data_IF_275004770396
#
_entry.id   IF_275004770396
#
_cell.length_a   1.000
_cell.length_b   1.000
_cell.length_c   1.000
_cell.angle_alpha   90.00
_cell.angle_beta   90.00
_cell.angle_gamma   90.00
#
_symmetry.space_group_name_H-M   'P 1'
#
loop_
_entity.id
_entity.type
_entity.pdbx_description
1 polymer ?
#
# COMPACT_ATOMS: atom_id res chain seq x y z
N UNK A 1 -14.67 -6.75 -8.13
CA UNK A 1 -13.81 -6.23 -6.98
C UNK A 1 -13.26 -7.49 -5.77
N UNK A 2 -12.20 -7.19 -5.90
CA UNK A 2 -11.28 -7.81 -4.86
C UNK A 2 -11.97 -8.10 -3.34
N UNK A 3 -12.18 -9.41 -2.74
CA UNK A 3 -12.54 -9.03 -1.29
C UNK A 3 -10.87 -9.25 -1.06
N UNK A 4 -11.29 -8.16 -0.25
CA UNK A 4 -9.78 -8.34 0.90
C UNK A 4 -10.07 -9.12 1.79
N UNK A 5 -9.68 -10.33 2.47
CA UNK A 5 -9.38 -11.32 3.36
C UNK A 5 -8.73 -10.40 4.84
N UNK A 6 -9.86 -10.53 5.74
CA UNK A 6 -9.15 -9.63 6.66
C UNK A 6 -9.16 -10.64 7.96
N UNK A 7 -8.55 -9.98 8.56
CA UNK A 7 -8.07 -10.21 10.16
C UNK A 7 -9.73 -10.69 10.74
N UNK A 8 -10.08 -11.55 11.68
CA UNK A 8 -11.50 -11.82 12.11
C UNK A 8 -11.67 -11.02 13.00
N UNK A 9 -10.97 -10.20 14.03
CA UNK A 9 -11.59 -9.24 14.64
C UNK A 9 -11.65 -8.14 13.84
N UNK A 10 -11.36 -8.21 12.78
CA UNK A 10 -11.41 -6.51 11.74
C UNK A 10 -12.81 -6.88 11.22
N UNK A 11 -13.32 -8.02 10.54
CA UNK A 11 -14.79 -8.50 10.11
C UNK A 11 -15.79 -8.64 11.38
N UNK A 12 -15.80 -9.32 12.21
CA UNK A 12 -16.19 -9.32 13.56
C UNK A 12 -16.48 -8.15 14.34
N UNK A 13 -16.45 -7.53 13.90
CA UNK A 13 -16.23 -5.32 14.84
C UNK A 13 -17.76 -5.65 15.30
N UNK A 14 -17.79 -5.81 16.60
CA UNK A 14 -19.30 -4.86 17.33
C UNK A 14 -19.49 -3.94 16.75
N UNK A 15 -21.28 -3.48 16.36
CA UNK A 15 -21.75 -2.67 15.52
C UNK A 15 -21.24 -1.33 17.20
N UNK A 16 -20.18 -1.08 17.48
CA UNK A 16 -20.21 -0.14 18.33
C UNK A 16 -20.22 1.14 17.49
N UNK A 17 -20.89 2.50 17.93
CA UNK A 17 -20.83 3.87 17.22
C UNK A 17 -19.52 4.48 17.14
N UNK A 18 -18.79 4.66 15.77
CA UNK A 18 -17.64 5.08 16.04
C UNK A 18 -17.65 6.72 16.40
N UNK A 19 -17.05 7.25 17.35
CA UNK A 19 -16.84 7.92 18.01
C UNK A 19 -15.92 9.23 16.88
N UNK A 20 -17.05 10.19 16.80
CA UNK A 20 -16.37 11.37 15.59
C UNK A 20 -14.85 11.52 16.28
N UNK A 21 -13.76 11.29 15.33
CA UNK A 21 -12.63 11.87 15.01
C UNK A 21 -12.74 13.80 15.57
N UNK A 22 -11.78 14.06 16.63
CA UNK A 22 -11.46 15.27 16.86
C UNK A 22 -11.54 16.28 15.03
N UNK A 23 -11.88 17.37 15.25
CA UNK A 23 -11.65 18.14 14.15
C UNK A 23 -10.49 18.49 13.45
N UNK A 24 -9.03 18.49 14.38
CA UNK A 24 -7.76 18.63 13.81
C UNK A 24 -7.16 17.54 12.85
N UNK A 25 -7.67 16.26 13.28
CA UNK A 25 -7.77 14.70 12.70
C UNK A 25 -8.26 15.02 11.63
N UNK A 26 -7.57 15.41 10.06
CA UNK A 26 -7.69 15.37 8.62
C UNK A 26 -6.78 15.39 7.43
N UNK A 27 -7.34 14.78 6.83
CA UNK A 27 -6.32 14.25 5.80
C UNK A 27 -6.20 15.22 4.73
N UNK A 28 -5.78 15.84 4.33
CA UNK A 28 -5.26 17.01 3.43
C UNK A 28 -5.14 16.14 1.71
N UNK A 29 -6.35 16.10 1.07
CA UNK A 29 -6.71 15.83 -0.03
C UNK A 29 -6.08 16.98 -0.92
N UNK A 30 -4.91 16.54 -1.62
CA UNK A 30 -4.50 17.31 -2.69
C UNK A 30 -4.75 16.76 -4.26
N UNK A 31 -5.06 17.79 -5.01
CA UNK A 31 -5.55 16.83 -6.05
C UNK A 31 -4.30 17.83 -7.12
N UNK A 32 -3.42 16.83 -7.37
CA UNK A 32 -2.33 17.59 -8.10
C UNK A 32 -1.48 16.91 -8.80
N UNK A 33 -1.17 16.81 -10.63
CA UNK A 33 -1.01 16.50 -11.35
C UNK A 33 0.07 15.39 -10.99
N UNK A 34 0.98 15.80 -9.84
CA UNK A 34 2.36 14.89 -9.55
C UNK A 34 1.40 13.29 -8.91
N UNK A 35 0.76 13.52 -7.95
CA UNK A 35 -0.49 12.62 -7.54
C UNK A 35 -0.95 11.94 -8.62
N UNK A 36 -1.44 12.21 -9.86
CA UNK A 36 -1.74 11.17 -10.71
C UNK A 36 -0.79 10.96 -11.46
N UNK A 37 0.29 11.11 -11.83
CA UNK A 37 1.33 10.42 -12.52
C UNK A 37 2.01 9.64 -11.80
N UNK A 38 2.09 9.92 -10.52
CA UNK A 38 2.08 8.61 -9.78
C UNK A 38 1.71 7.47 -9.50
N UNK A 39 0.41 7.69 -9.55
CA UNK A 39 -0.58 6.03 -9.74
C UNK A 39 -0.52 5.87 -10.89
N UNK A 40 -0.23 6.68 -11.59
CA UNK A 40 -0.34 6.48 -13.39
C UNK A 40 0.87 5.09 -13.92
N UNK A 41 1.95 5.75 -13.26
CA UNK A 41 3.35 4.77 -13.05
C UNK A 41 2.92 3.41 -12.43
N UNK A 42 2.65 3.87 -11.43
CA UNK A 42 2.86 2.57 -10.48
C UNK A 42 1.87 1.26 -10.58
N UNK A 43 0.37 2.00 -11.45
CA UNK A 43 -0.47 0.87 -11.99
C UNK A 43 0.01 0.44 -13.19
N UNK A 44 0.97 1.32 -13.91
CA UNK A 44 1.05 0.85 -15.82
C UNK A 44 2.27 -0.39 -15.85
N UNK A 45 3.29 -0.40 -14.31
CA UNK A 45 4.40 -1.30 -14.00
C UNK A 45 4.04 -2.45 -13.01
N UNK A 46 2.37 -2.56 -12.43
CA UNK A 46 2.41 -3.23 -11.88
C UNK A 46 3.12 -3.48 -10.37
N UNK A 47 3.05 -2.26 -9.99
CA UNK A 47 4.02 -1.95 -8.61
C UNK A 47 2.85 -2.12 -7.43
N UNK A 48 3.59 -2.85 -6.46
CA UNK A 48 2.46 -2.54 -5.14
C UNK A 48 2.97 -1.11 -4.15
N UNK A 49 1.95 -0.68 -3.66
CA UNK A 49 2.22 0.81 -2.67
C UNK A 49 1.44 -0.23 -1.24
N UNK A 50 2.37 0.23 -0.68
CA UNK A 50 1.96 0.16 0.72
C UNK A 50 0.27 1.60 1.06
N UNK A 51 0.95 2.62 0.25
CA UNK A 51 0.10 3.82 0.66
C UNK A 51 -1.66 2.94 -0.44
N UNK A 52 -1.58 2.03 -1.10
CA UNK A 52 -2.46 2.03 -1.66
C UNK A 52 -3.56 0.39 -0.63
N UNK A 53 -2.66 -0.43 -0.84
CA UNK A 53 -2.83 -1.42 -0.42
C UNK A 53 -3.35 -1.53 0.98
N UNK A 54 -2.77 -0.57 1.94
CA UNK A 54 -3.13 -0.07 3.40
C UNK A 54 -3.84 0.79 3.44
N UNK A 55 -4.82 1.31 2.44
CA UNK A 55 -5.63 2.74 2.35
C UNK A 55 -5.16 4.03 3.45
N UNK A 56 -4.04 4.41 3.01
CA UNK A 56 -3.53 4.94 4.03
C UNK A 56 -4.26 6.30 3.62
N UNK A 57 -4.80 7.21 4.32
CA UNK A 57 -4.95 8.78 4.66
C UNK A 57 -4.09 9.77 3.88
N UNK A 58 -3.48 9.37 3.99
CA UNK A 58 -2.38 10.54 3.20
C UNK A 58 -1.65 10.65 1.97
N UNK A 59 -1.83 9.39 1.64
CA UNK A 59 -1.41 9.29 -0.05
C UNK A 59 -1.72 10.20 -1.04
N UNK A 60 -2.32 11.25 -1.10
CA UNK A 60 -2.48 12.25 -1.91
C UNK A 60 -1.64 13.64 -1.29
N UNK A 61 -1.30 14.01 -0.30
CA UNK A 61 -0.42 14.45 0.46
C UNK A 61 1.27 13.85 -0.36
N UNK A 62 1.79 12.47 0.18
CA UNK A 62 2.88 11.90 0.56
C UNK A 62 3.52 11.75 -1.33
N UNK A 63 2.19 11.19 -1.86
CA UNK A 63 2.51 11.68 -3.66
C UNK A 63 2.90 12.58 -4.43
N UNK A 64 2.27 13.36 -3.95
CA UNK A 64 2.07 14.75 -4.20
C UNK A 64 3.56 15.86 -3.94
N UNK A 65 4.46 15.19 -2.80
CA UNK A 65 5.55 15.46 -2.13
C UNK A 65 6.46 14.83 -3.05
N UNK A 66 6.22 13.65 -3.84
CA UNK A 66 7.07 12.84 -4.69
C UNK A 66 7.42 11.82 -3.02
N UNK A 67 6.97 11.51 -2.01
CA UNK A 67 7.23 10.41 -1.25
C UNK A 67 5.96 9.32 -1.50
N UNK A 68 7.06 7.76 -1.54
CA UNK A 68 6.02 6.33 -1.96
C UNK A 68 6.86 5.32 -1.38
N UNK A 69 5.89 4.67 -1.01
CA UNK A 69 6.42 3.28 -0.09
C UNK A 69 5.92 2.13 -0.96
N UNK A 70 6.74 1.71 -1.51
CA UNK A 70 6.62 0.61 -2.33
C UNK A 70 6.41 -0.84 -0.83
N UNK A 71 5.83 -1.65 -1.43
CA UNK A 71 5.55 -3.28 -0.90
C UNK A 71 6.32 -4.04 -2.26
N UNK A 72 7.40 -5.04 -1.56
CA UNK A 72 8.30 -6.06 -2.71
C UNK A 72 7.54 -7.42 -2.21
N UNK A 73 7.68 -8.33 -3.13
CA UNK A 73 7.46 -9.84 -2.50
C UNK A 73 5.70 -10.13 -2.67
N UNK A 74 4.86 -9.07 -3.55
CA UNK A 74 3.52 -9.82 -4.22
C UNK A 74 2.72 -8.36 -2.91
N UNK A 75 1.54 -8.29 -2.81
CA UNK A 75 0.47 -7.50 -2.56
C UNK A 75 -0.64 -8.46 -1.47
N UNK A 76 0.20 -9.81 -1.24
CA UNK A 76 -0.85 -10.60 -0.29
C UNK A 76 0.13 -10.98 0.97
N UNK A 77 -0.20 -10.74 2.30
CA UNK A 77 1.03 -11.58 2.94
C UNK A 77 0.02 -12.66 3.69
N UNK A 78 1.45 -13.58 4.11
CA UNK A 78 1.15 -14.85 5.01
C UNK A 78 0.68 -14.44 6.22
N UNK A 79 0.50 -13.30 6.82
CA UNK A 79 0.04 -13.21 8.43
C UNK A 79 -0.79 -12.22 7.87
N UNK A 80 -1.92 -12.27 9.24
CA UNK A 80 -2.72 -11.92 9.65
C UNK A 80 -2.87 -10.66 10.60
N UNK A 81 -1.91 -9.63 10.16
CA UNK A 81 -1.90 -8.98 11.69
C UNK A 81 -3.37 -7.67 12.65
N UNK A 82 -4.07 -7.67 13.45
CA UNK A 82 -5.07 -6.97 13.91
C UNK A 82 -4.90 -5.43 13.37
N UNK A 83 -3.73 -4.97 13.15
CA UNK A 83 -3.73 -3.66 12.79
C UNK A 83 -3.42 -3.55 11.48
N UNK A 84 -3.45 -4.34 10.47
CA UNK A 84 -2.67 -4.55 8.88
C UNK A 84 -3.81 -4.55 8.51
N UNK A 85 -3.83 -3.51 7.24
CA UNK A 85 -5.05 -3.30 6.20
C UNK A 85 -4.71 -3.93 5.05
N UNK A 86 -3.41 -4.43 5.47
CA UNK A 86 -3.05 -5.24 3.62
C UNK A 86 -3.61 -6.54 3.87
N UNK A 87 -4.17 -6.90 2.50
CA UNK A 87 -4.66 -8.44 2.17
C UNK A 87 -4.08 -9.59 2.47
N UNK A 88 -4.35 -10.55 3.08
CA UNK A 88 -3.58 -11.92 3.73
C UNK A 88 -4.32 -12.75 2.98
N UNK A 89 -3.55 -13.89 3.07
CA UNK A 89 -4.06 -15.34 2.27
C UNK A 89 -2.81 -16.38 1.30
N UNK A 90 -3.09 -17.16 0.48
CA UNK A 90 -1.98 -17.39 0.23
C UNK A 90 -1.21 -16.54 -1.12
N UNK A 91 -0.33 -15.92 -0.99
CA UNK A 91 0.61 -15.29 -2.14
C UNK A 91 0.94 -16.05 -3.45
N UNK A 92 0.82 -14.85 -4.44
CA UNK A 92 1.22 -15.73 -6.02
C UNK A 92 3.11 -16.14 -6.10
N UNK A 93 3.42 -16.44 -6.56
CA UNK A 93 4.44 -16.67 -6.97
C UNK A 93 5.88 -15.26 -7.03
N UNK A 94 6.97 -15.09 -6.83
CA UNK A 94 7.67 -14.15 -6.64
C UNK A 94 7.74 -13.38 -8.41
N UNK A 95 7.61 -12.17 -8.05
CA UNK A 95 8.26 -11.38 -9.71
C UNK A 95 9.73 -11.11 -9.14
N UNK A 96 10.47 -11.72 -10.10
CA UNK A 96 12.23 -11.58 -10.14
C UNK A 96 12.27 -10.33 -10.82
N UNK A 97 11.67 -9.68 -11.71
CA UNK A 97 11.54 -8.24 -12.42
C UNK A 97 11.38 -6.91 -11.10
N UNK A 98 10.78 -7.26 -10.03
CA UNK A 98 10.11 -6.15 -9.31
C UNK A 98 11.23 -5.52 -9.16
N UNK A 99 12.36 -5.89 -8.74
CA UNK A 99 13.64 -4.68 -8.12
C UNK A 99 13.51 -4.01 -9.15
N UNK A 100 13.84 -3.99 -10.54
CA UNK A 100 14.22 -3.29 -11.65
C UNK A 100 12.68 -2.14 -11.77
N UNK A 101 11.73 -3.13 -12.11
CA UNK A 101 10.38 -2.31 -11.92
C UNK A 101 10.33 -0.62 -11.29
N UNK A 102 10.61 -1.30 -10.13
CA UNK A 102 10.71 -0.06 -8.90
C UNK A 102 11.62 0.86 -9.11
N UNK A 103 13.16 0.20 -9.23
CA UNK A 103 14.26 1.50 -9.44
C UNK A 103 13.89 2.22 -10.90
N UNK A 104 13.34 1.38 -11.78
CA UNK A 104 12.68 2.80 -13.20
C UNK A 104 11.72 3.78 -12.86
N UNK A 105 10.74 3.24 -11.45
CA UNK A 105 9.65 3.97 -11.66
C UNK A 105 9.81 5.01 -10.59
N UNK A 106 11.04 4.74 -9.50
CA UNK A 106 11.38 5.98 -9.01
C UNK A 106 12.22 6.90 -9.22
N UNK A 107 12.90 6.27 -10.30
CA UNK A 107 13.99 7.50 -11.39
C UNK A 107 12.97 7.95 -12.36
N UNK A 108 12.26 7.55 -13.16
CA UNK A 108 11.31 8.20 -14.20
C UNK A 108 10.10 8.93 -12.93
N UNK A 109 10.05 9.00 -12.24
CA UNK A 109 8.94 9.44 -11.08
C UNK A 109 9.51 11.02 -10.27
N UNK A 110 11.22 10.45 -10.41
CA UNK A 110 12.48 11.79 -9.81
C UNK A 110 11.99 11.74 -8.35
N UNK A 111 11.64 10.58 -6.95
CA UNK A 111 11.52 10.70 -6.06
C UNK A 111 12.01 11.13 -5.17
N UNK A 112 11.29 12.19 -4.63
CA UNK A 112 12.55 12.25 -3.33
C UNK A 112 12.93 11.55 -2.29
N UNK A 113 11.84 10.59 -1.71
CA UNK A 113 11.76 10.16 -0.36
C UNK A 113 11.24 8.69 -1.33
N UNK A 114 11.77 7.29 -0.77
CA UNK A 114 11.25 6.15 -1.24
C UNK A 114 11.65 5.16 0.04
N UNK A 115 10.37 4.53 0.66
CA UNK A 115 10.17 3.56 1.29
C UNK A 115 10.36 1.85 1.01
N UNK A 116 10.92 1.00 1.15
CA UNK A 116 11.21 -0.31 0.27
C UNK A 116 10.42 -1.44 1.90
N UNK A 117 9.51 -1.87 1.54
CA UNK A 117 8.79 -2.41 2.98
C UNK A 117 8.14 -3.97 2.28
N UNK A 118 8.14 -5.57 2.92
CA UNK A 118 8.17 -6.75 1.86
C UNK A 118 6.59 -6.98 3.05
N UNK A 119 5.52 -7.39 2.16
CA UNK A 119 4.94 -8.69 3.21
C UNK A 119 5.66 -9.98 3.68
N UNK A 120 4.77 -10.18 4.72
CA UNK A 120 5.71 -11.88 5.26
C UNK A 120 5.27 -13.04 3.96
N UNK A 121 6.32 -13.58 4.11
CA UNK A 121 6.14 -14.72 3.39
C UNK A 121 6.99 -16.01 3.58
N UNK A 122 5.76 -16.27 4.84
CA UNK A 122 6.28 -17.58 5.34
C UNK A 122 6.43 -18.98 4.37
N UNK A 123 6.02 -18.85 3.11
CA UNK A 123 5.43 -19.65 2.44
C UNK A 123 6.95 -20.04 1.09
N UNK A 124 7.89 -18.97 1.71
CA UNK A 124 9.28 -19.49 0.96
C UNK A 124 9.92 -19.83 1.98
N UNK A 125 11.01 -21.21 1.38
CA UNK A 125 11.69 -21.45 1.86
C UNK A 125 13.31 -20.72 1.49
N UNK A 126 13.74 -20.33 2.78
CA UNK A 126 15.00 -19.50 2.57
C UNK A 126 16.34 -19.92 2.04
#
# INVERSE_FOLDING_TARGET
>A
MRVKLRHPEKVNKPINPIKRKPEWIRSKIMDSKIFFETKKVVNQNNLVTVCQEANCPNITECWSKKHATFMIMGDTCTRACAFCDVKTGKPLGLDYFEPIKISNAVKKLNLKHVVITSVDRDDLDD
#
